data_IF_379300876118
#
_entry.id   IF_379300876118
#
_cell.length_a   1.000
_cell.length_b   1.000
_cell.length_c   1.000
_cell.angle_alpha   90.00
_cell.angle_beta   90.00
_cell.angle_gamma   90.00
#
_symmetry.space_group_name_H-M   'P 1'
#
loop_
_entity.id
_entity.type
_entity.pdbx_description
1 polymer ?
#
# COMPACT_ATOMS: atom_id res chain seq x y z
N UNK A 1 9.60 -22.06 -1.86
CA UNK A 1 9.10 -22.17 -0.46
C UNK A 1 8.68 -20.30 -0.53
N UNK A 2 7.34 -19.77 -0.77
CA UNK A 2 7.13 -18.74 -0.38
C UNK A 2 6.93 -18.40 1.48
N UNK A 3 8.12 -17.90 1.76
CA UNK A 3 7.77 -17.55 2.85
C UNK A 3 7.29 -16.16 3.13
N UNK A 4 6.45 -16.10 4.05
CA UNK A 4 4.65 -15.87 4.51
C UNK A 4 4.73 -14.80 5.04
N UNK A 5 4.59 -13.27 5.02
CA UNK A 5 4.23 -12.33 6.04
C UNK A 5 3.77 -12.74 7.56
N UNK A 6 4.56 -12.25 8.28
CA UNK A 6 3.86 -12.67 9.53
C UNK A 6 2.62 -12.39 9.91
N UNK A 7 2.25 -13.52 10.65
CA UNK A 7 0.50 -13.60 10.96
C UNK A 7 -0.74 -12.93 10.74
N UNK A 8 -0.08 -11.49 10.36
CA UNK A 8 -0.88 -10.26 10.71
C UNK A 8 -1.38 -9.91 9.12
N UNK A 9 -0.59 -10.90 8.05
CA UNK A 9 -1.09 -10.73 6.98
C UNK A 9 -3.05 -10.69 6.81
N UNK A 10 -3.58 -9.95 6.46
CA UNK A 10 -5.30 -9.71 6.32
C UNK A 10 -5.13 -9.75 4.69
N UNK A 11 -4.68 -9.65 3.60
CA UNK A 11 -5.27 -10.08 2.27
C UNK A 11 -4.10 -10.29 1.54
N UNK A 12 -4.49 -10.84 0.07
CA UNK A 12 -3.59 -11.27 -1.07
C UNK A 12 -2.59 -9.98 -1.30
N UNK A 13 -1.48 -10.69 -1.21
CA UNK A 13 0.13 -10.23 -1.81
C UNK A 13 0.69 -9.33 -0.42
N UNK A 14 -0.29 -9.39 0.42
CA UNK A 14 0.22 -8.11 2.02
C UNK A 14 1.90 -7.93 1.56
N UNK A 15 2.01 -6.16 1.96
CA UNK A 15 3.22 -5.72 1.89
C UNK A 15 4.41 -5.85 3.04
N UNK A 16 5.28 -6.64 2.60
CA UNK A 16 6.19 -7.12 4.11
C UNK A 16 7.63 -6.36 3.41
N UNK A 17 8.64 -6.35 4.19
CA UNK A 17 10.15 -6.30 4.58
C UNK A 17 10.56 -7.15 5.12
N UNK A 18 12.11 -6.99 4.62
CA UNK A 18 13.10 -8.42 5.61
C UNK A 18 14.12 -7.59 4.92
N UNK A 19 15.01 -8.11 5.99
CA UNK A 19 16.75 -7.29 5.46
C UNK A 19 17.17 -8.62 4.25
N UNK A 20 17.95 -8.55 3.41
CA UNK A 20 18.38 -8.69 2.05
C UNK A 20 19.23 -10.00 2.87
N UNK A 21 20.17 -9.41 3.92
CA UNK A 21 20.85 -10.39 4.46
C UNK A 21 19.89 -12.03 4.79
N UNK A 22 18.77 -12.02 5.26
CA UNK A 22 17.92 -12.96 6.13
C UNK A 22 18.00 -12.49 7.46
N UNK A 23 18.48 -11.60 7.97
CA UNK A 23 18.36 -11.37 9.32
C UNK A 23 16.90 -10.27 9.79
N UNK A 24 16.09 -10.47 10.85
CA UNK A 24 15.64 -10.15 11.21
C UNK A 24 14.23 -10.71 10.68
N UNK A 25 13.51 -10.13 11.51
CA UNK A 25 11.97 -11.21 11.05
C UNK A 25 11.25 -10.37 9.72
N UNK A 26 10.57 -10.86 8.90
CA UNK A 26 9.62 -10.26 8.31
C UNK A 26 8.65 -8.96 9.08
N UNK A 27 8.71 -7.97 8.41
CA UNK A 27 7.89 -6.60 8.88
C UNK A 27 6.70 -6.55 7.66
N UNK A 28 5.50 -6.60 8.77
CA UNK A 28 4.25 -6.15 8.16
C UNK A 28 4.39 -4.46 7.55
N UNK A 29 4.49 -4.21 6.21
CA UNK A 29 4.15 -2.58 5.88
C UNK A 29 2.71 -2.14 5.55
N UNK A 30 2.20 -3.27 5.02
CA UNK A 30 0.89 -2.64 3.94
C UNK A 30 -0.06 -3.82 3.97
N UNK A 31 -0.81 -3.87 4.86
CA UNK A 31 -2.27 -4.92 4.51
C UNK A 31 -3.47 -4.41 4.33
N UNK A 32 -4.34 -5.21 3.44
CA UNK A 32 -5.58 -4.88 2.77
C UNK A 32 -6.05 -5.70 1.83
N UNK A 33 -7.18 -6.37 1.84
CA UNK A 33 -8.06 -7.25 1.55
C UNK A 33 -7.72 -7.22 -0.40
N UNK A 34 -7.09 -5.83 -0.59
CA UNK A 34 -7.25 -5.73 -2.37
C UNK A 34 -5.76 -6.23 -2.90
N UNK A 35 -5.75 -6.81 -3.64
CA UNK A 35 -3.81 -7.31 -4.06
C UNK A 35 -3.53 -6.45 -4.60
N UNK A 36 -2.12 -6.03 -3.84
CA UNK A 36 -0.74 -5.38 -4.55
C UNK A 36 0.27 -5.56 -4.93
N UNK A 37 0.72 -5.67 -5.82
CA UNK A 37 2.36 -5.62 -6.19
C UNK A 37 3.33 -4.37 -5.90
N UNK A 38 4.39 -4.50 -5.24
CA UNK A 38 5.35 -3.67 -5.17
C UNK A 38 6.06 -3.32 -6.57
N UNK A 39 6.26 -1.90 -6.63
CA UNK A 39 7.24 -1.76 -7.98
C UNK A 39 8.12 -1.39 -7.50
N UNK A 40 8.61 0.02 -6.97
CA UNK A 40 9.91 0.48 -6.75
C UNK A 40 9.92 1.19 -5.55
N UNK A 41 11.35 1.31 -4.87
CA UNK A 41 11.31 2.37 -3.77
C UNK A 41 12.29 3.84 -3.75
N UNK A 42 11.50 4.75 -3.60
CA UNK A 42 12.60 5.68 -3.57
C UNK A 42 13.83 5.75 -3.32
N UNK A 43 14.91 6.16 -3.68
CA UNK A 43 16.66 6.43 -3.46
C UNK A 43 16.92 6.63 -1.97
N UNK A 44 15.80 7.09 -1.65
CA UNK A 44 16.28 7.15 0.29
C UNK A 44 15.27 6.62 0.89
N UNK A 45 14.87 5.55 0.47
CA UNK A 45 13.52 4.52 1.25
C UNK A 45 12.65 4.90 1.86
N UNK A 46 12.63 6.14 1.65
CA UNK A 46 11.17 7.04 1.96
C UNK A 46 9.59 6.56 1.94
N UNK A 47 9.73 5.80 0.64
CA UNK A 47 8.63 5.67 -0.21
C UNK A 47 8.49 4.73 -0.96
N UNK A 48 7.44 3.73 -1.21
CA UNK A 48 7.58 2.77 -1.81
C UNK A 48 5.92 2.81 -2.77
N UNK A 49 6.56 2.43 -3.98
CA UNK A 49 5.08 2.97 -5.22
C UNK A 49 4.70 1.01 -5.46
N UNK A 50 3.57 0.94 -5.69
CA UNK A 50 2.86 0.29 -5.48
C UNK A 50 1.64 -0.65 -6.48
N UNK A 51 1.36 -1.03 -7.30
CA UNK A 51 -0.03 -0.94 -7.34
C UNK A 51 -1.12 -1.80 -6.59
N UNK A 52 -2.24 -0.73 -6.96
CA UNK A 52 -3.32 -1.57 -5.82
C UNK A 52 -4.27 -2.39 -7.19
N UNK A 53 -4.50 -3.33 -6.61
CA UNK A 53 -5.48 -4.07 -8.14
C UNK A 53 -7.07 -4.28 -7.96
N UNK A 54 -7.63 -3.15 -7.68
CA UNK A 54 -8.92 -3.07 -7.51
C UNK A 54 -9.71 -3.67 -8.85
N UNK A 55 -10.81 -4.14 -8.36
CA UNK A 55 -12.00 -4.40 -9.56
C UNK A 55 -12.53 -3.36 -9.97
N UNK A 56 -12.96 -2.15 -9.81
CA UNK A 56 -13.32 -0.84 -10.16
C UNK A 56 -12.32 -0.27 -11.07
N UNK A 57 -11.37 -0.11 -10.38
CA UNK A 57 -10.21 1.18 -10.60
C UNK A 57 -9.07 -0.12 -11.29
N UNK A 58 -9.10 -0.93 -11.59
CA UNK A 58 -8.13 -2.00 -12.30
C UNK A 58 -6.86 -1.89 -11.92
N UNK A 59 -6.09 -1.24 -12.50
CA UNK A 59 -4.66 -1.17 -11.89
C UNK A 59 -4.27 0.49 -11.42
N UNK A 60 -4.62 0.93 -10.16
CA UNK A 60 -3.89 2.00 -10.04
C UNK A 60 -2.51 2.17 -9.05
N UNK A 61 -2.10 3.26 -9.46
CA UNK A 61 -0.36 3.44 -8.99
C UNK A 61 -0.89 4.65 -7.61
N UNK A 62 -0.27 3.35 -6.63
CA UNK A 62 -0.38 4.33 -4.79
C UNK A 62 1.21 4.41 -4.46
N UNK A 63 1.42 5.55 -3.50
CA UNK A 63 2.25 5.21 -2.68
C UNK A 63 2.12 5.13 -1.33
N UNK A 64 3.31 4.68 -0.74
CA UNK A 64 3.58 4.22 0.20
C UNK A 64 4.44 5.19 1.57
N UNK A 65 4.62 5.84 2.13
CA UNK A 65 4.98 6.75 2.90
C UNK A 65 5.95 5.38 4.45
N UNK A 66 7.18 5.57 4.44
CA UNK A 66 8.25 4.29 5.03
C UNK A 66 8.97 5.10 5.55
N UNK A 67 9.11 6.72 5.96
CA UNK A 67 10.10 7.40 6.48
C UNK A 67 9.95 7.20 8.14
N UNK A 68 10.89 7.40 8.42
CA UNK A 68 10.83 7.53 10.17
C UNK A 68 9.88 8.75 10.51
N UNK A 69 8.78 8.60 11.48
CA UNK A 69 8.28 9.77 11.74
C UNK A 69 6.88 10.32 11.12
N UNK A 70 6.99 9.53 9.78
CA UNK A 70 5.49 9.89 8.88
C UNK A 70 4.78 8.70 8.83
N UNK A 71 3.75 8.84 8.77
CA UNK A 71 2.25 8.02 9.02
C UNK A 71 2.07 7.11 7.72
N UNK A 72 2.50 5.72 7.79
CA UNK A 72 2.64 5.00 7.01
C UNK A 72 0.69 4.89 6.24
N UNK A 73 0.47 5.61 6.27
CA UNK A 73 -1.18 5.72 5.31
C UNK A 73 -0.57 6.01 3.44
N UNK A 74 -1.15 4.35 2.92
CA UNK A 74 -0.93 4.65 1.66
C UNK A 74 -1.72 6.03 0.80
N UNK A 75 -1.59 6.64 0.04
CA UNK A 75 -2.53 7.35 -1.13
C UNK A 75 -2.08 7.15 -2.29
N UNK A 76 -3.25 7.45 -3.04
CA UNK A 76 -3.13 7.34 -4.59
C UNK A 76 -2.13 8.07 -4.97
N UNK A 77 -1.82 8.15 -6.06
CA UNK A 77 -0.99 8.29 -6.62
C UNK A 77 -1.15 8.97 -8.35
N UNK A 78 -1.52 7.91 -9.39
CA UNK A 78 -2.17 8.08 -10.59
C UNK A 78 -3.41 6.99 -10.73
N UNK A 79 -4.82 6.81 -10.71
CA UNK A 79 -5.73 6.43 -10.85
C UNK A 79 -6.07 6.32 -12.28
N UNK A 80 -6.08 4.80 -12.77
CA UNK A 80 -6.21 4.22 -14.24
C UNK A 80 -7.89 4.79 -14.66
N UNK A 81 -7.78 5.35 -15.06
CA UNK A 81 -8.62 6.45 -16.43
C UNK A 81 -10.13 6.86 -15.91
N UNK A 82 -9.99 7.96 -16.05
CA UNK A 82 -11.27 9.13 -15.69
C UNK A 82 -12.50 9.02 -14.69
N UNK A 83 -12.55 9.44 -14.08
CA UNK A 83 -13.73 9.92 -13.12
C UNK A 83 -15.36 9.95 -13.43
N UNK A 84 -16.22 9.49 -13.09
CA UNK A 84 -16.83 9.86 -11.75
C UNK A 84 -16.99 8.92 -11.51
N UNK A 85 -16.13 8.87 -10.13
CA UNK A 85 -16.64 7.93 -8.60
C UNK A 85 -18.15 8.56 -8.29
N UNK A 86 -19.24 8.21 -8.28
CA UNK A 86 -20.24 9.19 -8.13
C UNK A 86 -20.73 8.60 -6.54
N UNK A 87 -20.22 9.87 -5.66
CA UNK A 87 -20.42 9.77 -4.43
C UNK A 87 -21.45 8.76 -3.78
N UNK A 88 -20.59 8.14 -2.82
CA UNK A 88 -21.35 7.35 -1.64
C UNK A 88 -20.91 8.10 -0.55
N UNK A 89 -21.85 8.89 -0.19
CA UNK A 89 -21.58 10.59 1.55
C UNK A 89 -20.46 9.57 2.17
N UNK A 90 -19.63 10.31 2.38
CA UNK A 90 -19.18 10.39 3.95
C UNK A 90 -19.16 12.03 3.51
N UNK A 91 -19.90 12.46 4.81
CA UNK A 91 -20.10 13.45 5.46
C UNK A 91 -18.77 13.83 5.88
N UNK A 92 -18.03 15.32 5.31
CA UNK A 92 -16.75 16.01 6.05
C UNK A 92 -17.50 16.37 7.04
N UNK A 93 -17.48 15.59 8.59
CA UNK A 93 -17.81 16.60 9.97
C UNK A 93 -16.18 17.18 9.68
N UNK A 94 -16.61 18.58 9.65
CA UNK A 94 -15.58 19.56 10.44
C UNK A 94 -14.54 19.43 11.22
N UNK A 95 -13.70 19.26 11.03
CA UNK A 95 -12.50 19.82 12.08
C UNK A 95 -13.23 21.61 12.37
N UNK A 96 -13.19 21.43 13.44
CA UNK A 96 -13.69 22.89 14.34
C UNK A 96 -12.32 22.75 15.33
#
# INVERSE_FOLDING_TARGET
MQKRCPKNAKGPFDLCRQAADGTGGEELLFADPVPKIATSWSPDGGLLLFYRIDPQTQRDIWVLPLAPGVSSKPYPWIFGRLYPARRQGAELKGYS
#
